data_IF_224149258907
#
_entry.id   IF_224149258907
#
_cell.length_a   1.000
_cell.length_b   1.000
_cell.length_c   1.000
_cell.angle_alpha   90.00
_cell.angle_beta   90.00
_cell.angle_gamma   90.00
#
_symmetry.space_group_name_H-M   'P 1'
#
loop_
_entity.id
_entity.type
_entity.pdbx_description
1 polymer ?
#
# COMPACT_ATOMS: atom_id res chain seq x y z
N UNK A 1 -5.30 -20.02 1.08
CA UNK A 1 -6.26 -18.59 1.33
C UNK A 1 -7.01 -18.63 2.52
N UNK A 2 -6.87 -17.86 3.74
CA UNK A 2 -7.21 -17.78 4.74
C UNK A 2 -9.14 -17.10 4.55
N UNK A 3 -10.08 -18.36 5.14
CA UNK A 3 -11.27 -18.05 4.84
C UNK A 3 -11.62 -17.01 6.25
N UNK A 4 -11.94 -15.75 5.80
CA UNK A 4 -12.30 -14.82 7.02
C UNK A 4 -13.39 -15.11 7.67
N UNK A 5 -13.48 -16.37 8.42
CA UNK A 5 -14.80 -16.78 9.40
C UNK A 5 -14.73 -15.80 10.75
N UNK A 6 -15.34 -14.50 10.45
CA UNK A 6 -16.15 -13.99 11.51
C UNK A 6 -17.06 -13.91 11.92
N UNK A 7 -17.54 -13.98 13.41
CA UNK A 7 -18.66 -14.17 14.38
C UNK A 7 -19.96 -12.77 13.62
N UNK A 8 -18.76 -12.01 13.32
CA UNK A 8 -19.68 -10.48 12.58
C UNK A 8 -18.72 -10.36 11.34
N UNK A 9 -19.15 -9.27 10.11
CA UNK A 9 -19.48 -9.58 8.92
C UNK A 9 -17.84 -7.90 9.34
N UNK A 10 -16.47 -7.86 8.68
CA UNK A 10 -15.67 -7.10 8.70
C UNK A 10 -16.56 -6.08 7.10
N UNK A 11 -16.59 -5.09 7.74
CA UNK A 11 -17.01 -4.52 6.11
C UNK A 11 -16.12 -3.86 5.32
N UNK A 12 -14.71 -3.94 5.73
CA UNK A 12 -13.62 -2.96 5.26
C UNK A 12 -12.17 -3.54 5.38
N UNK A 13 -11.32 -4.54 4.40
CA UNK A 13 -10.02 -4.67 4.76
C UNK A 13 -9.19 -4.09 3.73
N UNK A 14 -8.03 -3.76 4.61
CA UNK A 14 -7.18 -2.84 3.67
C UNK A 14 -5.85 -3.81 3.77
N UNK A 15 -5.54 -4.51 3.05
CA UNK A 15 -4.01 -4.75 2.89
C UNK A 15 -2.98 -4.30 2.42
N UNK A 16 -2.06 -4.55 3.18
CA UNK A 16 -0.67 -3.98 2.34
C UNK A 16 0.57 -5.23 2.63
N UNK A 17 0.88 -5.52 1.84
CA UNK A 17 1.59 -6.27 1.44
C UNK A 17 2.80 -6.72 1.48
N UNK A 18 3.97 -6.78 2.17
CA UNK A 18 5.06 -7.21 2.75
C UNK A 18 5.85 -7.79 1.49
N UNK A 19 5.74 -7.86 0.08
CA UNK A 19 6.45 -8.72 -0.39
C UNK A 19 8.58 -8.76 -0.28
N UNK A 20 8.30 -7.41 -0.78
CA UNK A 20 9.76 -6.66 -0.01
C UNK A 20 10.58 -7.02 0.78
N UNK A 21 10.22 -7.25 1.72
CA UNK A 21 10.27 -7.04 3.40
C UNK A 21 10.49 -8.18 3.73
N UNK A 22 9.68 -9.35 3.70
CA UNK A 22 9.57 -10.75 4.14
C UNK A 22 9.64 -11.60 3.11
N UNK A 23 11.32 -12.44 3.36
CA UNK A 23 11.21 -13.52 2.71
C UNK A 23 10.05 -14.79 2.39
N UNK A 24 9.58 -15.08 1.48
CA UNK A 24 8.52 -15.73 1.16
C UNK A 24 7.18 -15.22 1.94
N UNK A 25 6.95 -13.94 1.74
CA UNK A 25 5.66 -13.44 2.00
C UNK A 25 4.39 -13.64 0.87
N UNK A 26 3.31 -14.15 1.25
CA UNK A 26 2.27 -14.97 0.58
C UNK A 26 1.13 -14.52 0.80
N UNK A 27 0.16 -13.84 0.07
CA UNK A 27 -0.99 -13.45 0.45
C UNK A 27 -1.89 -13.94 0.24
N UNK A 28 -2.90 -14.44 1.79
CA UNK A 28 -3.35 -15.26 2.05
C UNK A 28 -5.02 -14.73 1.98
N UNK A 29 -5.23 -13.39 1.61
CA UNK A 29 -6.46 -12.79 2.17
C UNK A 29 -7.27 -12.86 0.66
N UNK A 30 -8.49 -13.58 1.01
CA UNK A 30 -9.44 -13.96 -0.31
C UNK A 30 -10.31 -12.68 -0.52
N UNK A 31 -10.70 -11.52 0.15
CA UNK A 31 -11.40 -10.18 0.02
C UNK A 31 -10.21 -9.27 0.17
N UNK A 32 -10.16 -8.43 -0.87
CA UNK A 32 -9.32 -7.02 -0.18
C UNK A 32 -10.19 -6.10 -0.45
N UNK A 33 -10.34 -4.95 0.53
CA UNK A 33 -11.37 -3.50 0.05
C UNK A 33 -10.15 -2.86 -0.81
N UNK A 34 -9.44 -2.63 0.26
CA UNK A 34 -8.37 -1.78 -0.04
C UNK A 34 -6.56 -2.33 -0.45
N UNK A 35 -5.73 -2.16 -1.38
CA UNK A 35 -4.96 -2.53 -1.85
C UNK A 35 -3.95 -1.41 -1.53
N UNK A 36 -3.61 -1.26 -0.26
CA UNK A 36 -2.16 -0.42 0.08
C UNK A 36 -0.85 -0.52 -0.17
N UNK A 37 -0.14 -0.13 -1.15
CA UNK A 37 1.50 -0.87 -1.20
C UNK A 37 2.12 0.54 -0.70
N UNK A 38 3.06 0.25 0.01
CA UNK A 38 4.24 0.92 0.36
C UNK A 38 4.94 1.04 -0.62
N UNK A 39 5.66 2.13 -0.96
CA UNK A 39 6.41 2.80 -2.61
C UNK A 39 7.73 3.25 -1.90
N UNK A 40 8.76 2.88 -2.73
CA UNK A 40 10.06 2.84 -2.27
C UNK A 40 11.00 3.16 -4.17
N UNK A 41 10.56 3.35 -4.82
CA UNK A 41 10.82 2.92 -6.35
C UNK A 41 10.83 1.75 -6.79
N UNK A 42 10.52 0.38 -5.93
CA UNK A 42 10.54 -0.93 -6.71
C UNK A 42 9.62 -1.67 -7.78
N UNK A 43 10.20 -2.31 -8.05
CA UNK A 43 9.05 -3.29 -9.28
C UNK A 43 7.38 -3.54 -8.73
N UNK A 44 6.53 -2.81 -9.48
CA UNK A 44 5.28 -3.08 -9.27
C UNK A 44 4.31 -4.35 -9.66
N UNK A 45 5.19 -5.00 -10.61
CA UNK A 45 4.81 -6.42 -11.28
C UNK A 45 4.01 -7.35 -10.33
N UNK A 46 4.79 -7.09 -8.99
CA UNK A 46 4.36 -8.14 -7.92
C UNK A 46 2.91 -8.05 -7.46
N UNK A 47 2.73 -7.03 -7.34
CA UNK A 47 1.13 -6.59 -7.27
C UNK A 47 0.06 -6.79 -8.05
N UNK A 48 0.65 -7.27 -9.21
CA UNK A 48 -0.79 -7.45 -10.44
C UNK A 48 -1.30 -8.84 -10.28
N UNK A 49 -2.47 -8.85 -10.89
CA UNK A 49 -3.76 -9.79 -10.41
C UNK A 49 -3.88 -9.44 -9.01
N UNK A 50 -3.66 -8.82 -7.85
CA UNK A 50 -4.12 -8.63 -6.85
C UNK A 50 -5.53 -7.90 -6.67
N UNK A 51 -6.48 -8.37 -6.81
CA UNK A 51 -8.13 -7.49 -6.92
C UNK A 51 -8.04 -7.08 -5.82
N UNK A 52 -8.60 -6.03 -5.60
CA UNK A 52 -9.24 -4.99 -4.96
C UNK A 52 -10.45 -3.93 -5.27
N UNK A 53 -11.00 -3.14 -4.46
CA UNK A 53 -11.89 -2.17 -4.97
C UNK A 53 -11.35 -0.86 -4.96
N UNK A 54 -10.56 -0.41 -4.43
CA UNK A 54 -9.10 0.40 -4.16
C UNK A 54 -7.88 0.23 -4.14
N UNK A 55 -6.93 1.00 -5.07
CA UNK A 55 -5.44 1.24 -5.04
C UNK A 55 -4.90 2.58 -4.42
N UNK A 56 -3.79 2.12 -3.47
CA UNK A 56 -3.58 2.94 -3.25
C UNK A 56 -1.97 2.93 -3.05
N UNK A 57 -0.82 4.09 -3.47
CA UNK A 57 0.64 3.77 -3.11
C UNK A 57 0.64 4.84 -2.14
N UNK A 58 1.42 4.28 -0.74
CA UNK A 58 1.78 5.17 -0.12
C UNK A 58 3.47 5.52 0.05
N UNK A 59 4.50 6.28 0.17
CA UNK A 59 5.75 6.55 0.37
C UNK A 59 6.07 6.30 1.67
N UNK A 60 6.65 5.33 1.15
CA UNK A 60 8.05 4.88 2.10
C UNK A 60 8.36 5.87 3.37
N UNK A 61 7.97 5.98 4.43
CA UNK A 61 8.85 6.52 5.28
C UNK A 61 10.61 6.83 5.49
N UNK A 62 11.47 6.89 5.32
CA UNK A 62 12.77 6.68 5.64
C UNK A 62 13.35 7.02 6.66
N UNK A 63 12.28 8.08 7.36
CA UNK A 63 13.43 8.57 8.58
C UNK A 63 14.63 9.59 7.75
N UNK A 64 14.19 10.15 6.44
CA UNK A 64 15.46 11.31 5.92
C UNK A 64 14.32 12.25 5.32
N UNK A 65 14.92 13.37 5.58
CA UNK A 65 13.48 14.37 5.46
C UNK A 65 14.04 14.51 3.36
N UNK A 66 15.08 14.38 3.19
CA UNK A 66 15.33 14.55 1.45
C UNK A 66 14.76 13.65 1.27
N UNK A 67 15.29 12.53 1.06
CA UNK A 67 14.95 11.05 0.73
C UNK A 67 13.67 10.97 1.04
N UNK A 68 12.79 11.41 1.35
CA UNK A 68 11.08 10.98 1.64
C UNK A 68 10.30 12.33 0.68
N UNK A 69 10.91 13.05 0.48
CA UNK A 69 10.60 14.31 -0.31
C UNK A 69 11.18 13.45 -1.85
N UNK A 70 11.76 13.45 -2.33
CA UNK A 70 12.17 12.57 -3.07
C UNK A 70 11.29 11.57 -3.63
N UNK A 71 11.11 10.37 -2.75
CA UNK A 71 10.28 9.63 -2.79
C UNK A 71 9.07 9.87 -2.37
N UNK A 72 8.49 11.09 -1.99
CA UNK A 72 6.75 11.40 -2.33
C UNK A 72 6.88 11.99 -3.93
N UNK A 73 7.48 12.68 -4.50
CA UNK A 73 7.77 13.04 -5.70
C UNK A 73 7.74 11.89 -6.76
N UNK A 74 8.46 10.67 -6.56
CA UNK A 74 8.74 9.46 -7.54
C UNK A 74 7.76 8.95 -7.61
N UNK A 75 6.83 8.45 -6.12
CA UNK A 75 5.55 8.35 -6.11
C UNK A 75 4.14 9.02 -6.79
N UNK A 76 3.84 10.28 -6.44
CA UNK A 76 3.34 11.22 -7.85
C UNK A 76 3.18 10.95 -9.05
N UNK A 77 4.28 11.03 -9.04
CA UNK A 77 4.98 10.54 -10.44
C UNK A 77 4.26 9.11 -11.28
N UNK A 78 4.44 8.13 -10.40
CA UNK A 78 4.38 7.28 -10.89
C UNK A 78 2.84 6.88 -11.20
N UNK A 79 1.95 7.43 -9.94
CA UNK A 79 0.54 7.23 -10.32
C UNK A 79 0.03 8.14 -11.59
N UNK A 80 0.96 9.42 -11.92
CA UNK A 80 0.46 10.42 -12.84
C UNK A 80 0.25 9.33 -14.30
N UNK A 81 1.43 8.28 -14.26
CA UNK A 81 1.39 7.43 -15.12
C UNK A 81 0.78 6.26 -15.55
N UNK A 82 0.29 6.13 -14.00
CA UNK A 82 -0.86 4.68 -13.67
C UNK A 82 -1.83 5.04 -12.95
N UNK A 83 -2.89 6.08 -13.45
CA UNK A 83 -4.13 6.62 -12.74
C UNK A 83 -5.12 5.61 -11.94
N UNK A 84 -5.02 3.93 -12.24
CA UNK A 84 -4.91 2.99 -11.52
C UNK A 84 -5.00 3.23 -9.70
N UNK A 85 -4.26 3.70 -9.65
CA UNK A 85 -2.93 3.95 -8.22
C UNK A 85 -3.71 5.30 -7.66
N UNK A 86 -4.19 4.94 -6.33
CA UNK A 86 -4.10 7.09 -5.89
C UNK A 86 -2.87 7.20 -4.72
N UNK A 87 -2.70 8.39 -4.12
CA UNK A 87 -1.82 8.46 -3.31
C UNK A 87 -2.59 8.10 -1.58
N UNK A 88 -2.01 7.62 -0.61
CA UNK A 88 -1.91 7.48 0.80
C UNK A 88 -1.50 8.10 1.21
N UNK A 89 -1.50 9.48 2.09
CA UNK A 89 -0.24 10.02 2.71
C UNK A 89 -0.57 9.70 4.29
N UNK A 90 0.49 9.30 4.74
CA UNK A 90 0.63 9.63 6.65
C UNK A 90 0.14 10.47 7.17
N UNK A 91 -0.84 11.01 6.88
CA UNK A 91 -1.78 12.49 7.99
C UNK A 91 -1.55 12.68 9.48
N UNK A 92 -1.66 11.44 9.92
CA UNK A 92 -1.37 11.43 11.53
C UNK A 92 0.78 12.15 11.89
N UNK A 93 1.43 11.48 10.97
CA UNK A 93 3.05 12.22 10.78
C UNK A 93 2.88 13.76 10.64
N UNK A 94 2.17 14.26 9.06
CA UNK A 94 1.89 15.28 8.73
C UNK A 94 1.26 16.23 10.01
N UNK A 95 0.39 16.00 10.65
CA UNK A 95 -0.52 17.09 11.63
C UNK A 95 -0.20 16.56 13.13
N UNK A 96 1.25 15.91 12.91
CA UNK A 96 1.98 15.19 14.66
C UNK A 96 1.09 14.87 15.30
N UNK A 97 -0.14 14.25 15.15
CA UNK A 97 -1.09 13.43 15.75
C UNK A 97 -0.42 11.57 16.12
N UNK A 98 -0.78 11.31 17.43
CA UNK A 98 -0.29 9.78 17.87
C UNK A 98 -1.71 9.26 18.03
#
# INVERSE_FOLDING_TARGET
TIPIKCYLPVDWITCSPKFDFCPHAELRLQRIDELKVVYQGQDMTAYDGIEAKEYYLQPCDFKDEARNAENLAATINYIKSHPKWKLSLQTQKILSVR
#
